data_IF_786757388478
#
_entry.id   IF_786757388478
#
_cell.length_a   1.000
_cell.length_b   1.000
_cell.length_c   1.000
_cell.angle_alpha   90.00
_cell.angle_beta   90.00
_cell.angle_gamma   90.00
#
_symmetry.space_group_name_H-M   'P 1'
#
loop_
_entity.id
_entity.type
_entity.pdbx_description
1 polymer ?
#
# COMPACT_ATOMS: atom_id res chain seq x y z
N UNK A 1 -3.38 19.72 -22.95
CA UNK A 1 -3.69 18.31 -22.68
C UNK A 1 -5.25 18.42 -22.74
N UNK A 2 -5.26 17.05 -23.52
CA UNK A 2 -6.55 17.02 -24.30
C UNK A 2 -7.31 16.38 -22.60
N UNK A 3 -8.58 17.01 -22.98
CA UNK A 3 -9.15 16.62 -21.66
C UNK A 3 -9.78 14.99 -21.61
N UNK A 4 -9.73 14.19 -22.97
CA UNK A 4 -9.69 13.34 -23.08
C UNK A 4 -8.80 12.08 -23.22
N UNK A 5 -7.23 12.79 -23.05
CA UNK A 5 -6.24 11.98 -22.30
C UNK A 5 -6.23 11.33 -20.45
N UNK A 6 -7.67 11.95 -19.93
CA UNK A 6 -7.49 11.70 -18.82
C UNK A 6 -8.31 10.26 -18.43
N UNK A 7 -8.32 9.69 -19.14
CA UNK A 7 -9.25 8.28 -19.48
C UNK A 7 -8.26 7.14 -19.04
N UNK A 8 -7.20 7.53 -19.35
CA UNK A 8 -6.28 5.65 -18.49
C UNK A 8 -5.76 6.05 -17.67
N UNK A 9 -5.88 6.36 -16.33
CA UNK A 9 -5.51 6.00 -15.05
C UNK A 9 -5.44 4.44 -14.84
N UNK A 10 -4.59 3.97 -14.43
CA UNK A 10 -4.70 2.35 -13.44
C UNK A 10 -6.17 2.27 -12.64
N UNK A 11 -7.23 1.83 -12.67
CA UNK A 11 -8.87 1.88 -12.87
C UNK A 11 -8.17 1.35 -11.02
N UNK A 12 -9.11 0.80 -10.40
CA UNK A 12 -9.15 0.16 -8.75
C UNK A 12 -9.33 -1.22 -8.95
N UNK A 13 -10.13 -1.02 -10.28
CA UNK A 13 -9.79 -2.96 -10.69
C UNK A 13 -8.72 -3.43 -10.73
N UNK A 14 -8.16 -3.29 -11.47
CA UNK A 14 -6.68 -3.22 -12.18
C UNK A 14 -6.14 -3.38 -11.25
N UNK A 15 -5.62 -1.82 -10.39
CA UNK A 15 -4.56 -1.94 -8.93
C UNK A 15 -4.73 -2.82 -8.42
N UNK A 16 -5.99 -3.63 -7.92
CA UNK A 16 -6.27 -4.46 -6.88
C UNK A 16 -6.15 -6.13 -7.52
N UNK A 17 -6.04 -5.67 -8.83
CA UNK A 17 -5.71 -7.56 -9.41
C UNK A 17 -4.00 -7.66 -9.51
N UNK A 18 -3.29 -6.62 -9.69
CA UNK A 18 -2.03 -6.49 -9.32
C UNK A 18 -1.10 -6.81 -8.33
N UNK A 19 -2.17 -5.92 -7.31
CA UNK A 19 -2.10 -6.32 -5.30
C UNK A 19 -2.26 -7.97 -4.80
N UNK A 20 -3.02 -8.71 -5.38
CA UNK A 20 -3.59 -9.88 -5.34
C UNK A 20 -2.18 -10.51 -5.66
N UNK A 21 -2.01 -10.33 -7.09
CA UNK A 21 -0.89 -11.14 -7.73
C UNK A 21 0.53 -11.30 -6.82
N UNK A 22 0.71 -9.98 -6.42
CA UNK A 22 1.70 -9.86 -5.67
C UNK A 22 1.79 -10.17 -4.21
N UNK A 23 0.93 -10.35 -3.33
CA UNK A 23 0.22 -10.81 -2.43
C UNK A 23 0.66 -12.84 -2.09
N UNK A 24 -0.08 -12.66 -3.37
CA UNK A 24 -0.05 -14.76 -3.74
C UNK A 24 1.45 -14.75 -3.64
N UNK A 25 2.00 -14.15 -4.76
CA UNK A 25 3.79 -14.42 -4.81
C UNK A 25 4.54 -14.55 -3.72
N UNK A 26 4.21 -13.47 -2.87
CA UNK A 26 5.18 -13.38 -1.58
C UNK A 26 4.77 -14.22 -0.61
N UNK A 27 3.22 -14.49 -0.69
CA UNK A 27 2.92 -15.52 0.29
C UNK A 27 3.66 -16.92 0.12
N UNK A 28 3.57 -17.05 -1.36
CA UNK A 28 4.56 -18.45 -1.73
C UNK A 28 6.05 -18.67 -1.35
N UNK A 29 6.66 -17.37 -0.91
CA UNK A 29 8.12 -17.34 -0.47
C UNK A 29 7.97 -17.25 0.72
N UNK A 30 6.86 -17.55 1.78
CA UNK A 30 7.17 -17.41 2.99
C UNK A 30 7.51 -15.89 3.38
N UNK A 31 6.87 -14.89 2.59
CA UNK A 31 7.38 -13.21 2.86
C UNK A 31 5.99 -12.74 3.24
N UNK A 32 6.02 -11.86 4.04
CA UNK A 32 4.92 -10.91 4.72
C UNK A 32 5.54 -9.10 3.94
N UNK A 33 4.96 -8.37 3.06
CA UNK A 33 5.51 -6.82 2.96
C UNK A 33 4.48 -5.87 2.47
N UNK A 34 4.36 -5.38 2.02
CA UNK A 34 3.40 -4.06 1.39
C UNK A 34 3.55 -3.29 0.18
N UNK A 35 2.46 -3.03 -0.71
CA UNK A 35 2.25 -2.62 -1.98
C UNK A 35 1.67 -2.07 -2.32
N UNK A 36 2.10 -1.26 -3.35
CA UNK A 36 1.19 0.19 -3.53
C UNK A 36 1.07 0.33 -5.13
N UNK A 37 0.09 0.81 -5.37
CA UNK A 37 -0.44 0.82 -6.84
C UNK A 37 -0.67 2.40 -6.54
N UNK A 38 -0.11 3.75 -7.17
CA UNK A 38 -0.25 5.30 -7.50
C UNK A 38 -1.28 5.25 -8.96
N UNK A 39 -1.94 6.21 -9.31
CA UNK A 39 -2.01 6.99 -10.62
C UNK A 39 -1.20 7.65 -11.01
N UNK A 40 -1.06 7.69 -12.57
CA UNK A 40 0.24 8.88 -13.16
C UNK A 40 0.44 9.94 -12.64
N UNK A 41 -0.85 10.68 -11.89
CA UNK A 41 0.23 11.81 -10.68
C UNK A 41 0.60 11.38 -10.00
N UNK A 42 0.89 10.00 -9.06
CA UNK A 42 1.50 9.66 -7.67
C UNK A 42 0.24 9.42 -7.12
N UNK A 43 -0.95 9.77 -7.05
CA UNK A 43 -1.40 9.97 -6.21
C UNK A 43 -2.19 7.96 -5.91
N UNK A 44 -2.49 8.02 -4.46
CA UNK A 44 -2.66 6.35 -3.87
C UNK A 44 -4.15 6.03 -4.77
N UNK A 45 -3.98 4.74 -5.51
CA UNK A 45 -5.41 4.00 -6.22
C UNK A 45 -5.73 2.82 -4.98
N UNK A 46 -4.56 2.28 -4.85
CA UNK A 46 -5.11 0.86 -4.07
C UNK A 46 -3.36 0.65 -3.37
N UNK A 47 -3.58 0.17 -1.75
CA UNK A 47 -2.34 -0.50 -1.14
C UNK A 47 -2.85 -1.81 -0.31
N UNK A 48 -2.29 -2.70 -0.10
CA UNK A 48 -2.30 -3.39 0.96
C UNK A 48 -0.68 -3.66 1.92
N UNK A 49 -0.66 -4.25 2.94
CA UNK A 49 -0.20 -4.47 3.57
C UNK A 49 -0.41 -6.18 3.98
N UNK A 50 0.71 -7.23 3.93
CA UNK A 50 0.27 -8.34 4.30
C UNK A 50 0.49 -8.58 5.45
N UNK A 51 -0.20 -9.52 6.70
CA UNK A 51 -0.08 -10.04 7.97
C UNK A 51 1.54 -10.27 7.54
N UNK A 52 2.03 -10.39 9.25
CA UNK A 52 3.41 -10.17 9.66
C UNK A 52 4.02 -9.28 9.02
N UNK A 53 4.03 -8.29 8.15
CA UNK A 53 4.62 -7.21 7.45
C UNK A 53 4.80 -6.07 9.00
N UNK A 54 6.46 -5.54 9.09
CA UNK A 54 6.00 -4.60 10.04
C UNK A 54 5.31 -3.39 9.46
N UNK A 55 4.74 -2.28 10.57
CA UNK A 55 4.08 -1.02 10.19
C UNK A 55 4.86 -0.08 9.87
N UNK A 56 4.29 0.84 9.12
CA UNK A 56 5.10 1.84 8.66
C UNK A 56 5.65 1.62 6.75
N UNK A 57 5.07 0.39 6.49
CA UNK A 57 6.05 -0.38 5.38
C UNK A 57 4.71 0.16 4.14
N UNK A 58 4.19 0.84 4.18
CA UNK A 58 3.00 1.65 3.17
C UNK A 58 3.48 3.20 2.94
N UNK A 59 3.95 4.06 4.36
CA UNK A 59 4.46 5.66 3.45
C UNK A 59 5.94 5.07 2.66
N UNK A 60 6.85 3.71 3.21
CA UNK A 60 8.17 3.29 2.33
C UNK A 60 7.34 3.28 0.82
N UNK A 61 7.07 2.69 0.15
CA UNK A 61 6.27 2.02 -0.82
C UNK A 61 5.48 3.11 -1.51
N UNK A 62 4.81 3.77 -0.72
CA UNK A 62 4.26 5.14 -1.86
C UNK A 62 5.38 6.23 -1.92
N UNK A 63 6.63 6.28 -1.05
CA UNK A 63 7.45 7.04 -1.85
C UNK A 63 8.26 6.91 -2.80
N UNK A 64 8.34 5.09 -3.06
CA UNK A 64 8.93 4.88 -4.18
C UNK A 64 7.95 4.94 -5.54
N UNK A 65 6.72 4.45 -4.85
CA UNK A 65 5.93 4.56 -6.33
C UNK A 65 5.41 6.04 -7.14
N UNK A 66 5.42 7.18 -6.07
CA UNK A 66 5.47 8.65 -6.44
C UNK A 66 6.93 9.01 -7.08
N UNK A 67 7.87 8.41 -6.95
CA UNK A 67 9.26 8.78 -7.55
C UNK A 67 9.20 7.76 -8.74
N UNK A 68 9.07 7.08 -8.91
CA UNK A 68 8.31 6.31 -10.16
C UNK A 68 7.01 7.07 -11.03
N UNK A 69 5.87 6.96 -10.81
CA UNK A 69 4.80 7.77 -11.78
C UNK A 69 5.67 9.23 -12.20
N UNK A 70 6.42 10.52 -11.23
CA UNK A 70 6.93 11.51 -11.22
C UNK A 70 7.75 11.14 -12.67
N UNK A 71 8.44 10.36 -12.68
CA UNK A 71 9.44 9.95 -13.49
C UNK A 71 9.40 9.44 -14.94
N UNK A 72 8.37 8.43 -14.47
CA UNK A 72 7.84 7.40 -16.12
C UNK A 72 9.02 6.38 -15.81
N UNK A 73 9.68 5.49 -15.21
CA UNK A 73 11.02 5.04 -15.22
C UNK A 73 10.77 4.20 -13.55
N UNK A 74 11.73 3.33 -13.68
CA UNK A 74 11.75 2.53 -12.41
C UNK A 74 12.48 2.94 -11.69
N UNK A 75 12.13 2.88 -10.05
CA UNK A 75 12.83 3.36 -9.23
C UNK A 75 13.72 3.29 -8.51
N UNK A 76 14.54 2.17 -9.33
CA UNK A 76 16.13 2.15 -9.05
C UNK A 76 16.89 3.12 -9.64
N UNK A 77 16.13 3.47 -11.21
CA UNK A 77 17.01 4.52 -11.93
C UNK A 77 17.67 5.74 -11.29
N UNK A 78 15.83 5.95 -10.64
CA UNK A 78 16.27 7.20 -9.81
C UNK A 78 17.10 7.21 -8.82
N UNK A 79 17.39 5.90 -7.95
CA UNK A 79 17.87 6.02 -7.33
C UNK A 79 19.44 5.73 -7.68
N UNK A 80 19.64 5.49 -8.69
CA UNK A 80 21.44 5.52 -9.23
C UNK A 80 21.83 6.96 -9.51
N UNK A 81 20.45 8.01 -9.80
CA UNK A 81 20.67 9.20 -10.08
C UNK A 81 20.76 10.03 -8.83
N UNK A 82 20.38 9.91 -8.03
CA UNK A 82 20.56 10.45 -6.35
C UNK A 82 21.82 9.84 -5.81
N UNK A 83 22.21 8.65 -6.15
CA UNK A 83 23.62 8.04 -5.64
C UNK A 83 24.60 8.97 -6.59
N UNK A 84 24.40 9.24 -7.76
CA UNK A 84 25.83 10.82 -8.59
C UNK A 84 25.38 11.91 -8.28
N UNK A 85 24.28 12.57 -7.55
CA UNK A 85 24.55 13.75 -7.47
C UNK A 85 24.37 14.68 -6.00
N UNK A 86 24.17 12.98 -4.96
CA UNK A 86 24.75 13.80 -3.65
C UNK A 86 23.43 14.17 -2.85
N UNK A 87 23.52 14.12 -2.09
CA UNK A 87 22.57 14.26 -0.74
C UNK A 87 21.53 16.03 -0.97
N UNK A 88 22.47 16.81 -0.93
CA UNK A 88 21.78 18.76 -1.48
C UNK A 88 21.02 18.02 -2.51
N UNK A 89 20.99 17.81 -3.72
CA UNK A 89 20.03 17.53 -4.83
C UNK A 89 18.91 16.89 -3.99
N UNK A 90 19.03 15.77 -3.72
CA UNK A 90 17.56 15.05 -3.11
C UNK A 90 17.19 15.69 -2.25
N UNK A 91 17.80 16.71 -0.90
CA UNK A 91 17.01 17.63 -0.53
C UNK A 91 16.07 18.09 -0.77
N UNK A 92 16.44 18.88 -2.17
CA UNK A 92 15.94 19.85 -3.24
C UNK A 92 14.53 18.87 -3.36
N UNK A 93 14.87 17.72 -4.01
CA UNK A 93 13.31 16.66 -4.26
C UNK A 93 12.54 16.62 -3.36
N UNK A 94 13.41 16.49 -1.92
CA UNK A 94 12.69 16.50 -0.83
C UNK A 94 11.24 17.32 -0.71
N UNK A 95 11.96 18.75 -0.85
CA UNK A 95 11.43 20.18 0.06
C UNK A 95 10.46 20.77 -1.29
N UNK A 96 10.47 20.49 -2.87
CA UNK A 96 9.76 20.90 -3.82
C UNK A 96 8.34 20.21 -4.54
N UNK A 97 9.02 18.65 -4.20
CA UNK A 97 8.02 17.99 -4.71
C UNK A 97 6.72 17.79 -3.61
N UNK A 98 5.35 17.19 -4.75
CA UNK A 98 4.23 17.53 -3.72
C UNK A 98 4.30 16.47 -3.14
N UNK A 99 4.59 15.07 -2.93
CA UNK A 99 5.12 14.18 -2.32
C UNK A 99 6.37 13.91 -1.97
N UNK A 100 7.14 13.05 -0.66
CA UNK A 100 8.41 13.10 -0.81
C UNK A 100 9.16 11.38 -1.48
N UNK A 101 9.76 11.81 -2.95
CA UNK A 101 10.57 10.21 -3.18
C UNK A 101 11.52 9.36 -2.16
N UNK A 102 11.55 8.21 -2.42
CA UNK A 102 12.07 7.34 -1.57
C UNK A 102 13.33 6.94 -2.77
N UNK A 103 14.82 7.26 -2.62
CA UNK A 103 15.78 6.92 -3.30
C UNK A 103 15.93 5.28 -3.36
N UNK A 104 15.27 4.07 -3.27
CA UNK A 104 15.07 3.25 -3.77
C UNK A 104 14.98 2.43 -4.60
N UNK A 105 15.10 0.80 -5.03
CA UNK A 105 14.72 -0.35 -6.08
C UNK A 105 13.30 -0.85 -5.23
N UNK A 106 12.75 -0.85 -5.88
CA UNK A 106 11.13 -2.05 -6.13
C UNK A 106 10.01 -1.09 -6.10
N UNK A 107 10.49 -0.54 -7.35
CA UNK A 107 9.09 0.55 -8.18
C UNK A 107 9.12 0.43 -9.35
N UNK A 108 8.15 0.43 -10.31
CA UNK A 108 7.87 0.10 -11.59
C UNK A 108 7.00 0.72 -12.29
N UNK A 109 7.09 1.30 -13.47
CA UNK A 109 5.98 1.52 -13.87
C UNK A 109 4.85 1.02 -14.89
N UNK A 110 3.45 1.53 -14.17
CA UNK A 110 2.69 0.93 -15.22
C UNK A 110 1.90 1.39 -16.36
N UNK A 111 2.34 0.64 -17.57
CA UNK A 111 2.49 0.73 -18.64
C UNK A 111 1.08 -0.15 -19.80
N UNK A 112 0.77 1.10 -20.42
CA UNK A 112 -0.63 0.64 -21.29
C UNK A 112 -0.08 0.85 -23.08
N UNK A 113 0.69 0.31 -23.39
CA UNK A 113 1.63 0.47 -25.03
C UNK A 113 2.85 1.22 -24.50
N UNK A 114 3.31 2.40 -24.92
CA UNK A 114 4.12 3.16 -24.57
C UNK A 114 3.67 4.24 -23.34
N UNK A 115 2.34 4.51 -23.10
CA UNK A 115 1.79 5.13 -22.13
C UNK A 115 2.16 4.76 -20.56
N UNK A 116 2.54 5.25 -19.95
CA UNK A 116 2.36 5.34 -18.12
C UNK A 116 1.28 5.69 -17.34
N UNK A 117 0.41 4.23 -17.15
CA UNK A 117 -1.13 5.00 -16.28
C UNK A 117 -0.78 5.14 -14.75
N UNK A 118 -0.08 4.35 -13.86
CA UNK A 118 0.49 4.61 -12.77
C UNK A 118 1.52 4.05 -12.30
N UNK A 119 2.13 4.08 -11.37
CA UNK A 119 3.16 3.41 -10.98
C UNK A 119 2.71 1.97 -9.57
N UNK A 120 3.43 0.87 -9.78
CA UNK A 120 3.54 -0.17 -8.48
C UNK A 120 4.96 -0.22 -8.02
N UNK A 121 4.67 -0.53 -6.62
CA UNK A 121 6.37 -0.41 -5.46
C UNK A 121 5.79 -1.52 -4.68
N UNK A 122 6.87 -2.53 -4.22
CA UNK A 122 6.54 -2.91 -2.87
C UNK A 122 8.15 -2.73 -1.83
N UNK A 123 7.99 -2.93 -0.98
CA UNK A 123 8.99 -2.47 0.56
C UNK A 123 8.85 -2.82 1.61
N UNK A 124 9.61 -3.00 2.67
CA UNK A 124 9.44 -3.50 3.96
C UNK A 124 9.12 -5.06 4.23
N UNK A 125 10.30 -5.85 4.95
CA UNK A 125 10.19 -7.18 4.84
C UNK A 125 10.27 -8.25 3.68
N UNK A 126 10.48 -7.17 2.43
CA UNK A 126 10.44 -7.51 0.70
C UNK A 126 12.25 -6.99 0.76
N UNK A 127 13.33 -7.36 1.25
CA UNK A 127 14.82 -7.35 1.02
C UNK A 127 15.24 -8.28 0.09
N UNK A 128 16.65 -7.31 -0.68
CA UNK A 128 17.44 -8.72 -1.38
C UNK A 128 17.51 -10.22 -0.71
N UNK A 129 17.79 -10.87 -1.34
CA UNK A 129 18.35 -12.28 -0.92
C UNK A 129 17.66 -12.51 0.83
N UNK A 130 16.80 -12.00 1.25
CA UNK A 130 16.51 -12.83 2.45
C UNK A 130 16.33 -14.09 2.51
N UNK A 131 17.46 -15.12 3.21
CA UNK A 131 17.22 -16.50 3.46
C UNK A 131 15.54 -16.80 3.54
N UNK A 132 14.67 -17.17 3.53
CA UNK A 132 13.24 -17.77 3.75
C UNK A 132 13.51 -18.95 4.50
N UNK A 133 13.06 -19.13 5.46
CA UNK A 133 13.40 -20.67 6.06
C UNK A 133 12.16 -20.80 5.72
N UNK A 134 12.32 -22.53 5.32
CA UNK A 134 11.65 -23.05 4.75
C UNK A 134 11.16 -23.03 3.04
N UNK A 135 11.73 -22.31 2.60
CA UNK A 135 11.54 -22.24 0.86
C UNK A 135 13.47 -22.32 0.36
N UNK A 136 13.42 -23.71 -0.63
CA UNK A 136 14.16 -23.60 -1.43
C UNK A 136 15.08 -22.41 -2.23
N UNK A 137 15.90 -22.49 -1.97
CA UNK A 137 17.25 -21.24 -2.57
C UNK A 137 16.41 -20.98 -4.23
N UNK A 138 16.84 -22.49 -4.59
CA UNK A 138 15.98 -22.29 -6.53
C UNK A 138 15.12 -21.91 -6.49
N UNK A 139 13.64 -21.49 -5.83
CA UNK A 139 12.87 -20.64 -6.16
C UNK A 139 12.87 -18.70 -6.39
N UNK A 140 14.35 -18.42 -6.37
CA UNK A 140 14.67 -17.34 -6.37
C UNK A 140 15.22 -17.46 -7.77
N UNK A 141 15.78 -18.21 -8.97
CA UNK A 141 15.30 -18.36 -9.91
C UNK A 141 14.94 -18.20 -11.19
N UNK A 142 14.56 -17.09 -11.90
CA UNK A 142 14.07 -16.45 -12.91
C UNK A 142 15.48 -16.76 -14.00
N UNK A 143 14.47 -17.85 -15.23
CA UNK A 143 15.13 -18.35 -15.94
C UNK A 143 16.52 -18.79 -15.91
N UNK A 144 17.16 -19.41 -14.24
CA UNK A 144 18.39 -19.96 -14.25
C UNK A 144 19.08 -18.84 -13.26
N UNK A 145 18.95 -17.55 -13.43
CA UNK A 145 19.58 -16.40 -13.14
C UNK A 145 19.24 -16.25 -11.42
N UNK A 146 20.10 -16.01 -10.56
CA UNK A 146 19.42 -15.29 -9.51
C UNK A 146 18.84 -13.68 -9.42
N UNK A 147 17.29 -14.19 -8.94
CA UNK A 147 16.84 -12.89 -8.97
C UNK A 147 16.32 -12.00 -7.64
N UNK A 148 16.40 -10.79 -7.68
CA UNK A 148 16.10 -10.15 -6.58
C UNK A 148 14.55 -10.66 -6.37
N UNK A 149 13.70 -10.95 -5.25
CA UNK A 149 12.75 -10.54 -4.55
C UNK A 149 11.63 -9.69 -4.70
N UNK A 150 12.04 -8.43 -4.58
CA UNK A 150 11.48 -7.30 -5.20
C UNK A 150 11.04 -7.17 -6.43
N UNK A 151 12.10 -7.64 -7.22
CA UNK A 151 12.01 -7.19 -8.90
C UNK A 151 11.66 -8.72 -9.28
N UNK A 152 11.24 -10.01 -8.75
CA UNK A 152 10.46 -10.94 -8.81
C UNK A 152 9.11 -10.68 -8.80
N UNK A 153 8.24 -9.87 -7.37
CA UNK A 153 7.29 -9.61 -7.16
C UNK A 153 6.56 -8.54 -8.06
N UNK A 154 7.58 -7.68 -7.91
CA UNK A 154 6.71 -6.50 -8.98
C UNK A 154 6.44 -7.13 -10.34
N UNK A 155 7.70 -8.29 -11.46
CA UNK A 155 7.27 -8.04 -12.27
C UNK A 155 6.17 -8.92 -12.53
N UNK A 156 6.14 -10.26 -11.50
CA UNK A 156 4.82 -11.14 -11.49
C UNK A 156 3.48 -10.15 -11.19
N UNK A 157 3.81 -9.33 -10.52
CA UNK A 157 2.12 -8.48 -10.17
C UNK A 157 1.96 -7.59 -11.29
N UNK A 158 3.02 -7.25 -12.15
CA UNK A 158 2.72 -6.90 -13.66
C UNK A 158 2.06 -7.81 -14.73
N UNK A 159 2.74 -8.73 -14.42
CA UNK A 159 2.37 -9.79 -15.75
C UNK A 159 3.41 -9.77 -16.70
N UNK A 160 4.70 -9.42 -16.32
CA UNK A 160 5.73 -8.87 -17.40
C UNK A 160 7.16 -10.41 -16.86
N UNK A 161 7.92 -10.43 -17.90
CA UNK A 161 9.05 -11.19 -17.61
C UNK A 161 9.74 -10.73 -16.63
N UNK A 162 10.74 -11.79 -15.74
CA UNK A 162 11.34 -11.15 -14.75
C UNK A 162 12.60 -9.80 -15.42
N UNK A 163 12.29 -8.58 -15.05
CA UNK A 163 13.54 -7.33 -15.28
C UNK A 163 14.40 -7.05 -14.22
N UNK A 164 15.63 -7.17 -13.78
CA UNK A 164 16.07 -6.92 -12.58
C UNK A 164 16.21 -5.86 -12.30
N UNK A 165 15.99 -4.99 -11.76
CA UNK A 165 16.34 -3.42 -11.39
C UNK A 165 17.74 -2.91 -10.53
N UNK A 166 18.55 -4.43 -9.82
CA UNK A 166 19.53 -4.00 -8.97
C UNK A 166 20.99 -4.35 -9.35
N UNK A 167 20.83 -5.32 -10.57
CA UNK A 167 22.12 -5.56 -11.10
C UNK A 167 23.24 -6.37 -10.64
N UNK A 168 22.97 -6.46 -9.25
CA UNK A 168 23.60 -6.94 -8.54
C UNK A 168 23.46 -8.36 -7.94
N UNK A 169 22.60 -9.01 -8.51
CA UNK A 169 21.72 -10.27 -8.32
C UNK A 169 22.52 -11.57 -7.92
N UNK A 170 23.57 -11.78 -8.55
CA UNK A 170 24.24 -12.47 -8.72
C UNK A 170 25.67 -12.55 -7.42
N UNK A 171 25.28 -11.44 -7.53
CA UNK A 171 26.76 -11.14 -6.32
C UNK A 171 26.63 -11.30 -4.93
N UNK A 172 24.69 -10.89 -4.85
CA UNK A 172 24.40 -10.91 -3.61
C UNK A 172 23.75 -11.80 -3.37
N UNK A 173 23.30 -13.27 -3.97
CA UNK A 173 23.46 -14.50 -4.08
C UNK A 173 24.13 -15.22 -3.87
N UNK A 174 25.39 -15.06 -4.00
CA UNK A 174 26.68 -15.66 -3.74
C UNK A 174 26.50 -15.32 -2.29
N UNK A 175 26.77 -14.10 -1.77
CA UNK A 175 26.95 -13.63 -0.30
C UNK A 175 25.79 -14.43 0.48
N UNK A 176 24.79 -14.52 0.14
CA UNK A 176 23.80 -15.12 0.81
C UNK A 176 24.14 -16.46 1.02
N UNK A 177 24.26 -17.29 -0.27
CA UNK A 177 24.10 -18.57 -0.10
C UNK A 177 25.72 -19.65 -0.44
N UNK A 178 26.91 -18.62 -0.58
CA UNK A 178 28.18 -19.13 0.13
C UNK A 178 28.74 -19.56 -1.64
N UNK A 179 27.61 -20.04 -2.47
CA UNK A 179 28.09 -20.22 -4.04
C UNK A 179 27.29 -19.95 -5.22
N UNK A 180 27.63 -19.91 -6.62
CA UNK A 180 26.38 -19.14 -6.94
C UNK A 180 25.46 -20.99 -7.09
N UNK A 181 24.54 -20.52 -8.09
CA UNK A 181 23.27 -21.35 -8.23
C UNK A 181 24.20 -22.59 -9.43
N UNK A 182 23.23 -23.77 -8.94
CA UNK A 182 23.48 -25.01 -10.32
C UNK A 182 23.28 -24.63 -11.11
N UNK A 183 24.49 -25.13 -12.29
CA UNK A 183 24.23 -25.05 -13.75
C UNK A 183 22.82 -25.47 -14.05
N UNK A 184 21.98 -25.26 -14.85
CA UNK A 184 20.95 -26.07 -15.71
C UNK A 184 19.61 -26.10 -14.80
N UNK A 185 19.97 -25.41 -13.88
CA UNK A 185 18.48 -25.18 -13.04
C UNK A 185 17.79 -24.11 -13.12
N UNK A 186 16.08 -24.02 -14.14
CA UNK A 186 15.37 -22.92 -14.05
C UNK A 186 14.97 -22.27 -12.98
N UNK A 187 14.80 -22.67 -12.15
CA UNK A 187 14.09 -22.19 -10.68
C UNK A 187 12.54 -21.64 -11.10
N UNK A 188 11.83 -21.46 -10.27
CA UNK A 188 10.20 -21.12 -10.21
C UNK A 188 9.50 -20.09 -9.81
N UNK A 189 10.91 -18.63 -9.75
CA UNK A 189 10.31 -17.18 -9.40
C UNK A 189 9.00 -16.99 -10.15
N UNK A 190 9.49 -17.28 -11.21
CA UNK A 190 7.86 -16.80 -11.96
C UNK A 190 6.72 -17.54 -12.17
N UNK A 191 6.64 -19.08 -11.24
CA UNK A 191 5.75 -19.65 -12.01
C UNK A 191 4.24 -19.14 -11.15
N UNK A 192 3.71 -19.78 -11.67
CA UNK A 192 1.79 -18.93 -10.45
C UNK A 192 2.18 -19.61 -9.06
N UNK A 193 1.59 -18.49 -8.53
CA UNK A 193 1.80 -18.43 -7.41
C UNK A 193 0.07 -19.53 -7.16
N UNK A 194 -0.23 -19.76 -5.81
CA UNK A 194 -1.80 -20.03 -5.24
C UNK A 194 -2.28 -19.14 -4.36
N UNK A 195 -3.58 -18.24 -4.60
CA UNK A 195 -4.35 -17.68 -4.02
C UNK A 195 -3.26 -17.74 -2.47
N UNK A 196 -2.73 -16.30 -2.05
CA UNK A 196 -3.11 -16.15 -0.46
C UNK A 196 -3.68 -16.79 0.46
N UNK A 197 -3.56 -17.52 1.75
CA UNK A 197 -4.53 -18.12 2.21
C UNK A 197 -4.11 -17.80 3.66
N UNK A 198 -3.01 -17.22 4.14
CA UNK A 198 -2.70 -16.87 5.63
C UNK A 198 -2.23 -15.14 5.72
N UNK A 199 -3.91 -14.24 5.30
CA UNK A 199 -3.71 -13.40 5.52
C UNK A 199 -5.02 -12.75 5.83
N UNK A 200 -5.34 -13.61 7.20
CA UNK A 200 -6.63 -13.62 7.90
C UNK A 200 -6.95 -11.50 7.68
N UNK A 201 -5.80 -11.20 8.25
CA UNK A 201 -6.23 -9.38 8.94
C UNK A 201 -6.43 -8.66 7.85
N UNK A 202 -5.67 -8.81 6.53
CA UNK A 202 -5.91 -7.93 5.46
C UNK A 202 -7.19 -9.05 4.51
N UNK A 203 -7.63 -9.86 4.84
CA UNK A 203 -8.49 -10.59 4.33
C UNK A 203 -9.72 -9.88 4.90
N UNK A 204 -9.84 -9.51 6.50
CA UNK A 204 -10.71 -8.88 6.71
C UNK A 204 -10.82 -7.45 6.87
N UNK A 205 -10.03 -6.56 6.54
CA UNK A 205 -9.93 -5.33 5.98
C UNK A 205 -10.43 -5.02 4.48
N UNK A 206 -9.90 -6.08 3.55
CA UNK A 206 -9.90 -5.89 2.12
C UNK A 206 -11.58 -6.02 2.11
N UNK A 207 -12.54 -7.11 2.68
CA UNK A 207 -14.21 -7.46 3.01
C UNK A 207 -14.58 -6.16 3.13
N UNK A 208 -14.12 -5.64 4.52
CA UNK A 208 -14.61 -3.87 4.99
C UNK A 208 -14.55 -2.84 3.77
N UNK A 209 -13.43 -2.96 2.96
CA UNK A 209 -13.45 -2.57 2.05
C UNK A 209 -14.69 -2.28 0.84
N UNK A 210 -14.20 -3.54 0.41
CA UNK A 210 -15.62 -3.95 -1.03
C UNK A 210 -16.65 -4.01 -0.21
N UNK A 211 -17.36 -3.69 1.15
CA UNK A 211 -18.77 -3.97 1.68
C UNK A 211 -18.86 -2.17 1.28
N UNK A 212 -18.34 -1.46 1.61
CA UNK A 212 -18.05 0.13 1.78
C UNK A 212 -18.19 0.47 0.57
N UNK A 213 -17.31 0.12 -0.62
CA UNK A 213 -17.41 0.61 -1.27
C UNK A 213 -18.49 0.05 -2.84
N UNK A 214 -19.36 -1.32 -2.33
CA UNK A 214 -20.59 -1.19 -2.65
C UNK A 214 -21.62 -0.68 -2.29
N UNK A 215 -21.72 -0.44 -1.20
CA UNK A 215 -22.85 0.93 -0.41
C UNK A 215 -22.54 1.46 -0.71
N UNK A 216 -21.28 2.24 -1.18
CA UNK A 216 -21.31 4.40 -2.25
C UNK A 216 -21.47 3.92 -3.71
N UNK A 217 -21.20 2.74 -4.20
CA UNK A 217 -22.06 2.21 -5.49
C UNK A 217 -23.04 2.37 -5.71
N UNK A 218 -24.30 1.54 -4.51
CA UNK A 218 -25.86 1.51 -4.67
C UNK A 218 -25.96 3.35 -4.35
N UNK A 219 -24.96 4.47 -4.07
CA UNK A 219 -25.49 5.63 -3.94
C UNK A 219 -24.71 6.31 -4.88
N UNK A 220 -24.34 6.02 -5.74
CA UNK A 220 -23.53 6.58 -7.20
C UNK A 220 -22.98 7.57 -6.73
N UNK A 221 -22.22 7.07 -6.05
CA UNK A 221 -21.04 8.28 -4.80
C UNK A 221 -19.41 7.27 -4.76
N UNK A 222 -18.18 8.08 -4.94
CA UNK A 222 -17.27 7.59 -5.40
C UNK A 222 -16.22 8.19 -4.27
N UNK A 223 -15.79 7.23 -3.68
CA UNK A 223 -15.41 7.08 -2.50
C UNK A 223 -13.66 6.80 -2.48
N UNK A 224 -12.82 7.17 -1.76
CA UNK A 224 -11.75 6.66 -1.01
C UNK A 224 -11.89 6.08 0.58
N UNK A 225 -11.48 5.06 0.75
CA UNK A 225 -11.49 3.87 1.59
C UNK A 225 -10.19 3.64 2.45
N UNK A 226 -10.05 3.45 3.51
CA UNK A 226 -8.81 3.28 4.25
C UNK A 226 -8.99 2.63 5.56
N UNK A 227 -8.48 1.40 5.33
CA UNK A 227 -8.51 0.89 6.82
C UNK A 227 -7.54 0.79 7.87
N UNK A 228 -7.32 1.22 9.11
CA UNK A 228 -6.03 0.93 9.75
C UNK A 228 -6.25 0.04 10.60
N UNK A 229 -4.84 -0.58 11.24
CA UNK A 229 -4.98 -1.63 12.69
C UNK A 229 -5.07 -0.78 13.92
N UNK A 230 -5.30 -1.03 15.06
CA UNK A 230 -4.93 -0.20 16.13
C UNK A 230 -3.74 0.37 16.39
N UNK A 231 -2.91 0.20 15.87
CA UNK A 231 -1.67 1.41 15.78
C UNK A 231 -1.91 2.84 14.73
N UNK A 232 -3.20 2.76 13.97
CA UNK A 232 -3.25 4.03 13.53
C UNK A 232 -2.76 3.54 11.76
N UNK A 233 -2.05 2.45 11.74
CA UNK A 233 -1.43 1.64 10.22
C UNK A 233 -1.85 0.98 9.63
N UNK A 234 -1.58 2.10 8.16
CA UNK A 234 -2.63 1.36 7.30
C UNK A 234 -2.65 0.01 6.80
N UNK A 235 -3.74 -0.65 6.84
CA UNK A 235 -3.79 -2.42 6.56
C UNK A 235 -4.12 -2.57 4.30
N UNK A 236 -5.17 -1.41 4.34
CA UNK A 236 -5.55 -1.35 3.20
C UNK A 236 -6.14 -0.32 2.71
N UNK A 237 -5.52 0.82 1.56
CA UNK A 237 -6.37 1.56 1.08
C UNK A 237 -7.15 1.14 -0.63
N UNK A 238 -7.80 2.11 -0.62
CA UNK A 238 -8.55 1.89 -1.93
C UNK A 238 -9.62 3.18 -2.32
N UNK A 239 -9.17 4.02 -3.56
CA UNK A 239 -10.19 4.96 -4.05
C UNK A 239 -10.46 4.08 -5.29
N UNK A 240 -11.74 4.72 -5.29
CA UNK A 240 -12.93 4.83 -6.37
C UNK A 240 -12.62 5.09 -7.75
N UNK A 241 -12.25 4.65 -9.14
CA UNK A 241 -12.17 5.81 -9.99
C UNK A 241 -13.03 6.72 -10.43
N UNK A 242 -12.86 7.99 -10.25
CA UNK A 242 -13.24 9.31 -10.53
C UNK A 242 -13.36 9.91 -8.96
N UNK A 243 -12.92 9.26 -7.44
CA UNK A 243 -12.40 9.94 -6.79
C UNK A 243 -11.81 10.56 -5.94
N UNK A 244 -11.82 12.06 -5.27
CA UNK A 244 -11.01 13.06 -5.69
C UNK A 244 -9.10 12.40 -4.98
N UNK A 245 -8.46 13.09 -5.71
CA UNK A 245 -7.05 12.19 -5.49
C UNK A 245 -6.52 12.31 -4.16
N UNK A 246 -6.54 13.38 -3.14
CA UNK A 246 -6.54 13.75 -2.03
C UNK A 246 -7.40 12.74 -1.10
N UNK A 247 -8.70 11.56 -1.94
CA UNK A 247 -9.40 11.22 -0.67
C UNK A 247 -8.61 9.79 0.33
N UNK A 248 -7.65 9.74 -0.52
CA UNK A 248 -7.29 8.46 0.52
C UNK A 248 -6.30 9.10 2.10
N UNK A 249 -5.83 10.25 1.35
CA UNK A 249 -4.70 10.87 2.69
C UNK A 249 -5.92 11.42 4.03
N UNK A 250 -7.15 12.38 3.55
CA UNK A 250 -8.48 12.36 4.20
C UNK A 250 -8.94 11.64 4.58
N UNK A 251 -9.04 10.65 4.51
CA UNK A 251 -9.68 9.13 4.87
C UNK A 251 -8.81 8.53 6.05
N UNK A 252 -7.34 8.29 5.43
CA UNK A 252 -6.51 7.82 6.65
C UNK A 252 -6.22 8.91 8.01
N UNK A 253 -6.06 10.45 7.63
CA UNK A 253 -5.76 11.27 8.32
C UNK A 253 -7.39 11.04 9.66
N UNK A 254 -8.74 10.90 9.16
CA UNK A 254 -9.60 10.51 10.20
C UNK A 254 -9.67 9.02 10.31
N UNK A 255 -9.41 8.05 9.96
CA UNK A 255 -9.35 6.66 10.27
C UNK A 255 -8.40 7.09 11.56
N UNK A 256 -7.14 7.79 11.51
CA UNK A 256 -5.90 7.42 12.51
C UNK A 256 -6.95 8.34 13.71
N UNK A 257 -7.27 9.49 13.81
CA UNK A 257 -7.74 10.12 14.35
C UNK A 257 -9.31 9.30 15.41
N UNK A 258 -9.99 8.68 14.62
CA UNK A 258 -11.28 7.48 14.98
C UNK A 258 -10.52 6.61 16.23
N UNK A 259 -9.16 5.60 15.70
CA UNK A 259 -8.77 4.34 16.56
C UNK A 259 -8.14 5.16 17.32
N UNK A 260 -7.73 6.40 17.70
CA UNK A 260 -6.65 6.89 18.79
C UNK A 260 -7.45 7.69 19.75
N UNK A 261 -8.57 8.08 19.50
CA UNK A 261 -9.78 8.69 20.28
C UNK A 261 -10.80 7.78 20.59
N UNK A 262 -10.98 6.40 20.18
CA UNK A 262 -11.93 5.13 19.89
C UNK A 262 -13.02 5.94 19.89
N UNK A 263 -13.60 7.20 19.26
CA UNK A 263 -14.80 7.46 19.08
C UNK A 263 -14.80 8.19 17.73
N UNK A 264 -15.90 8.06 17.00
CA UNK A 264 -16.17 8.66 15.56
C UNK A 264 -15.48 9.89 15.45
N UNK A 265 -14.31 10.14 14.09
CA UNK A 265 -13.92 11.59 14.06
C UNK A 265 -14.57 12.09 13.84
N UNK A 266 -15.77 12.72 13.50
CA UNK A 266 -16.67 13.74 13.03
C UNK A 266 -17.07 13.90 15.01
N UNK A 267 -17.01 13.32 16.09
CA UNK A 267 -16.98 13.78 17.22
C UNK A 267 -16.14 14.25 18.29
N UNK A 268 -15.07 13.97 17.38
CA UNK A 268 -13.82 14.14 18.58
C UNK A 268 -13.74 15.74 18.45
N UNK A 269 -14.17 16.77 17.66
CA UNK A 269 -14.02 18.51 17.65
C UNK A 269 -14.97 18.73 19.16
N UNK A 270 -16.32 18.32 19.20
CA UNK A 270 -17.21 18.27 20.02
C UNK A 270 -16.56 17.68 21.19
N UNK A 271 -15.93 16.52 21.73
CA UNK A 271 -15.86 16.33 23.02
C UNK A 271 -15.42 16.71 23.66
N UNK A 272 -15.91 16.81 25.02
CA UNK A 272 -15.30 17.87 26.56
C UNK A 272 -13.83 17.22 26.86
N UNK A 273 -13.27 16.43 26.37
CA UNK A 273 -11.79 16.07 27.03
C UNK A 273 -11.29 16.84 26.11
N UNK A 274 -11.44 16.40 24.84
CA UNK A 274 -10.34 16.27 23.38
C UNK A 274 -11.03 18.41 23.31
N UNK A 275 -11.68 18.74 22.54
CA UNK A 275 -11.95 19.84 22.01
C UNK A 275 -11.28 20.94 22.16
N UNK A 276 -10.95 21.25 23.21
CA UNK A 276 -10.64 22.57 23.93
C UNK A 276 -8.88 22.51 23.78
N UNK A 277 -8.27 21.07 23.58
CA UNK A 277 -6.96 20.86 23.43
C UNK A 277 -6.15 20.19 21.79
N UNK A 278 -7.74 19.72 21.18
CA UNK A 278 -7.31 19.33 19.64
C UNK A 278 -6.20 19.83 18.84
N UNK A 279 -6.06 20.71 18.79
CA UNK A 279 -5.20 21.81 17.92
C UNK A 279 -4.05 21.42 18.59
N UNK A 280 -3.21 21.58 19.97
CA UNK A 280 -2.18 21.19 20.96
C UNK A 280 -1.92 19.91 20.59
N UNK A 281 -2.61 18.55 20.94
CA UNK A 281 -2.58 17.90 20.84
C UNK A 281 -2.03 17.32 19.10
N UNK A 282 -2.63 17.78 18.32
CA UNK A 282 -2.17 17.99 17.10
C UNK A 282 -1.00 18.19 16.49
N UNK A 283 0.00 19.45 17.51
CA UNK A 283 0.86 19.74 17.35
C UNK A 283 2.16 18.61 17.85
N UNK A 284 1.75 17.93 18.89
CA UNK A 284 2.62 16.91 20.08
C UNK A 284 2.53 15.50 19.45
N UNK A 285 1.68 15.25 18.12
CA UNK A 285 1.94 14.00 17.72
C UNK A 285 2.47 13.26 16.62
N UNK A 286 3.22 12.70 16.53
CA UNK A 286 4.19 12.56 15.26
C UNK A 286 3.46 12.30 13.60
N UNK A 287 1.97 11.84 13.94
CA UNK A 287 1.00 11.12 12.75
C UNK A 287 -0.28 12.67 12.54
N UNK A 288 -0.33 12.68 11.05
CA UNK A 288 -1.36 13.23 10.60
C UNK A 288 -2.91 12.72 10.92
N UNK A 289 -4.04 13.38 12.09
CA UNK A 289 -4.97 13.09 12.13
C UNK A 289 -5.59 14.49 11.66
N UNK A 290 -7.67 13.87 11.66
CA UNK A 290 -8.44 15.41 10.77
C UNK A 290 -9.51 14.67 11.85
N UNK A 291 -9.82 15.62 12.60
CA UNK A 291 -11.25 15.46 13.25
C UNK A 291 -13.00 15.79 12.06
N UNK A 292 -13.05 15.31 11.35
CA UNK A 292 -13.97 15.72 10.67
C UNK A 292 -14.68 14.40 10.24
N UNK A 293 -15.87 14.32 9.99
CA UNK A 293 -17.00 13.31 10.03
C UNK A 293 -16.53 12.01 8.93
N UNK A 294 -16.41 11.02 8.76
CA UNK A 294 -15.79 10.30 7.29
C UNK A 294 -15.61 8.92 8.46
N UNK A 295 -14.99 9.01 9.29
CA UNK A 295 -13.89 7.68 10.17
C UNK A 295 -14.66 7.61 11.75
N UNK A 296 -15.13 5.89 11.85
CA UNK A 296 -15.37 5.21 12.72
C UNK A 296 -14.54 4.02 13.19
N UNK A 297 -14.46 3.88 14.69
CA UNK A 297 -13.48 2.75 15.32
C UNK A 297 -14.12 1.53 14.81
N UNK A 298 -13.69 0.55 15.06
CA UNK A 298 -13.61 -1.05 14.58
C UNK A 298 -13.60 -1.93 16.22
N UNK A 299 -14.63 -2.44 16.43
CA UNK A 299 -14.67 -3.40 18.01
C UNK A 299 -15.25 -2.22 18.74
N UNK A 300 -15.03 -3.22 20.13
CA UNK A 300 -15.84 -2.81 21.02
C UNK A 300 -15.01 -1.91 22.17
N UNK A 301 -15.06 -0.79 22.50
CA UNK A 301 -14.65 -0.14 23.26
C UNK A 301 -14.10 -0.32 24.53
N UNK A 302 -13.32 -0.18 25.28
CA UNK A 302 -12.15 0.70 25.13
C UNK A 302 -11.03 0.26 24.03
N UNK A 303 -11.40 -0.95 23.73
CA UNK A 303 -9.95 -1.63 23.12
C UNK A 303 -10.49 -1.66 21.44
N UNK A 304 -9.81 -0.31 20.74
CA UNK A 304 -10.23 -0.56 19.27
C UNK A 304 -9.50 -1.51 18.72
N UNK A 305 -9.91 -2.37 17.41
CA UNK A 305 -9.04 -3.51 16.93
C UNK A 305 -8.29 -2.61 15.36
N UNK A 306 -8.99 -1.49 15.31
CA UNK A 306 -8.74 -0.56 14.30
C UNK A 306 -9.57 0.55 14.19
N UNK A 307 -9.78 1.16 13.03
CA UNK A 307 -10.66 2.22 12.16
C UNK A 307 -11.06 2.09 10.84
N UNK A 308 -12.13 2.32 10.63
CA UNK A 308 -12.61 2.71 8.92
C UNK A 308 -12.87 4.12 8.39
N UNK A 309 -11.90 4.68 7.99
CA UNK A 309 -12.07 5.79 7.09
C UNK A 309 -13.07 5.93 5.84
N UNK A 310 -13.44 6.55 5.50
CA UNK A 310 -13.96 7.14 3.93
C UNK A 310 -14.14 8.48 3.80
N UNK A 311 -13.78 9.00 2.48
CA UNK A 311 -13.98 9.84 2.17
C UNK A 311 -14.49 10.26 0.76
N UNK A 312 -15.42 11.27 0.97
CA UNK A 312 -16.27 11.85 -0.47
C UNK A 312 -16.71 12.96 -0.30
N UNK A 313 -17.15 13.99 -1.35
CA UNK A 313 -17.60 15.28 -1.34
C UNK A 313 -18.79 15.57 -0.20
N UNK A 314 -19.21 14.58 -0.13
CA UNK A 314 -20.67 14.78 1.29
C UNK A 314 -20.04 14.10 2.51
N UNK A 315 -19.67 14.91 3.77
CA UNK A 315 -19.25 14.20 4.86
C UNK A 315 -20.12 13.40 5.62
N UNK A 316 -20.85 14.24 5.68
CA UNK A 316 -22.45 13.03 5.67
C UNK A 316 -22.16 12.10 5.50
N UNK A 317 -22.37 11.60 4.02
CA UNK A 317 -22.61 9.90 3.58
C UNK A 317 -21.16 9.35 3.59
N UNK A 318 -19.79 9.96 3.56
CA UNK A 318 -18.65 9.62 4.31
C UNK A 318 -19.06 8.68 5.72
N UNK A 319 -19.44 9.62 6.67
CA UNK A 319 -19.93 9.08 8.06
C UNK A 319 -20.83 8.36 8.21
N UNK A 320 -22.01 7.92 7.46
CA UNK A 320 -22.92 7.32 7.06
C UNK A 320 -21.89 5.92 6.81
N UNK A 321 -21.72 5.84 5.98
CA UNK A 321 -20.75 4.48 5.16
C UNK A 321 -19.97 4.10 6.80
N UNK A 322 -18.99 4.82 6.81
CA UNK A 322 -17.68 4.68 7.90
C UNK A 322 -19.07 4.08 9.18
N UNK A 323 -19.52 4.25 9.48
CA UNK A 323 -20.70 3.45 10.79
C UNK A 323 -21.12 2.38 10.09
N UNK A 324 -21.65 2.56 8.95
CA UNK A 324 -22.05 1.01 8.75
C UNK A 324 -21.35 -0.03 8.45
N UNK A 325 -19.77 0.34 7.94
CA UNK A 325 -19.30 -0.59 7.81
C UNK A 325 -18.47 -0.77 9.37
N UNK A 326 -18.56 -0.50 10.38
CA UNK A 326 -18.23 -0.82 11.56
C UNK A 326 -19.09 -1.56 12.10
N UNK A 327 -21.04 -1.46 12.32
CA UNK A 327 -21.67 -2.09 12.37
C UNK A 327 -21.73 -3.44 11.65
N UNK A 328 -21.11 -3.88 10.40
CA UNK A 328 -21.26 -4.72 9.71
C UNK A 328 -20.42 -5.55 10.75
N UNK A 329 -19.03 -5.30 10.91
CA UNK A 329 -17.83 -5.39 11.39
C UNK A 329 -17.68 -6.60 12.97
N UNK A 330 -18.25 -5.53 13.75
CA UNK A 330 -18.86 -6.15 14.85
C UNK A 330 -18.95 -7.47 15.19
N UNK A 331 -19.56 -8.51 14.39
CA UNK A 331 -19.76 -9.68 14.73
C UNK A 331 -18.14 -10.40 14.06
N UNK A 332 -17.67 -9.86 13.58
CA UNK A 332 -16.54 -10.68 12.93
C UNK A 332 -15.23 -10.20 13.34
N UNK A 333 -15.36 -9.57 14.57
CA UNK A 333 -13.99 -8.99 15.08
C UNK A 333 -14.30 -9.82 16.84
N UNK A 334 -15.77 -9.82 16.98
CA UNK A 334 -16.20 -10.22 18.54
C UNK A 334 -15.37 -11.67 18.38
N UNK A 335 -15.90 -12.82 17.36
CA UNK A 335 -15.50 -13.95 17.13
C UNK A 335 -14.31 -14.74 17.72
N UNK A 336 -13.06 -13.82 17.70
CA UNK A 336 -11.84 -14.39 17.85
C UNK A 336 -10.81 -14.02 19.55
N UNK A 337 -11.99 -13.74 20.27
CA UNK A 337 -11.65 -14.12 21.52
C UNK A 337 -11.52 -15.27 22.03
N UNK A 338 -12.21 -16.57 21.72
CA UNK A 338 -12.26 -17.88 22.26
C UNK A 338 -11.47 -18.95 21.98
#
# INVERSE_FOLDING_TARGET
>A
MNPKDVTKATSLSKARAKLSRAVDKCESFKKAGAFIVVDPSGAPVSAVRMDGCAPGALPLVRAKAFGVAANGEPSAQFAARMAKFGGPVFAVYQAVMRDQPFPGGGGMPIKEGNRVTGAIATGLGIGPFIKSPGVDPTAFLADGEPANLEDILISYALDTPYNPQHGDDRARWVEAYGAPPPPGLKGVAMDPARPASRQPVLTRARALSDYVLELAAARDVRVSVVIVDASGDPITLDRMDGAAPMGVDVAQATAVAAVNFAIPSGDIAAHAQYGASLDRLMDIVPFRMLALPGAHPLGTPPASAGAVGVHCQDLKIAQDLARAAAEWSTPQFEGDQS
#
